data_IF_194830702870
#
_entry.id   IF_194830702870
#
_cell.length_a   1.000
_cell.length_b   1.000
_cell.length_c   1.000
_cell.angle_alpha   90.00
_cell.angle_beta   90.00
_cell.angle_gamma   90.00
#
_symmetry.space_group_name_H-M   'P 1'
#
loop_
_entity.id
_entity.type
_entity.pdbx_description
1 polymer ?
#
# COMPACT_ATOMS: atom_id res chain seq x y z
N UNK A 1 -6.16 7.22 -32.58
CA UNK A 1 -5.16 6.75 -31.76
C UNK A 1 -5.52 6.44 -30.13
N UNK A 2 -5.17 5.32 -30.07
CA UNK A 2 -5.63 4.87 -28.45
C UNK A 2 -4.36 5.46 -27.42
N UNK A 3 -4.70 6.58 -26.94
CA UNK A 3 -3.71 6.70 -25.87
C UNK A 3 -3.14 5.94 -24.68
N UNK A 4 -1.54 5.63 -24.97
CA UNK A 4 -0.96 5.05 -24.40
C UNK A 4 -1.32 5.27 -22.79
N UNK A 5 -2.26 4.65 -21.90
CA UNK A 5 -2.26 4.63 -20.64
C UNK A 5 -1.19 4.60 -19.40
N UNK A 6 -0.69 4.94 -19.64
CA UNK A 6 0.53 5.21 -18.38
C UNK A 6 -0.08 5.69 -16.82
N UNK A 7 0.17 5.17 -16.23
CA UNK A 7 -0.26 6.00 -14.52
C UNK A 7 1.36 6.80 -14.48
N UNK A 8 1.38 7.78 -14.38
CA UNK A 8 2.46 8.17 -14.07
C UNK A 8 2.83 7.78 -12.57
N UNK A 9 4.07 7.35 -12.34
CA UNK A 9 4.32 6.57 -10.86
C UNK A 9 3.90 7.60 -10.13
N UNK A 10 3.27 7.88 -8.75
CA UNK A 10 4.12 8.47 -7.43
C UNK A 10 5.30 8.38 -7.15
N UNK A 11 6.22 9.46 -6.46
CA UNK A 11 7.06 9.12 -6.16
C UNK A 11 7.01 8.15 -4.50
N UNK A 12 7.54 6.69 -4.82
CA UNK A 12 6.99 6.21 -3.48
C UNK A 12 8.77 5.82 -3.54
N UNK A 13 9.26 5.60 -2.06
CA UNK A 13 10.42 5.47 -1.42
C UNK A 13 11.11 3.75 -1.49
N UNK A 14 12.25 3.56 -1.50
CA UNK A 14 12.66 2.11 -1.57
C UNK A 14 13.35 2.03 -0.50
N UNK A 15 12.95 1.19 0.38
CA UNK A 15 13.84 0.63 1.15
C UNK A 15 14.68 -0.98 1.25
N UNK A 16 16.06 -1.36 0.82
CA UNK A 16 16.21 -2.49 1.04
C UNK A 16 16.21 -3.08 1.97
N UNK A 17 16.45 -4.68 1.94
CA UNK A 17 16.13 -5.79 3.22
C UNK A 17 17.46 -6.25 3.92
N UNK A 18 18.33 -4.85 3.56
CA UNK A 18 19.46 -5.31 4.15
C UNK A 18 19.98 -3.67 4.60
N UNK A 19 20.73 -3.60 5.34
CA UNK A 19 20.95 -2.68 6.93
C UNK A 19 22.52 -3.05 7.40
N UNK A 20 22.95 -2.09 7.92
CA UNK A 20 24.49 -1.88 9.20
C UNK A 20 23.46 -2.61 10.09
N UNK A 21 24.52 -4.25 10.12
CA UNK A 21 24.05 -4.66 11.67
C UNK A 21 24.89 -4.16 12.51
N UNK A 22 26.09 -3.57 12.12
CA UNK A 22 27.27 -2.76 13.45
C UNK A 22 25.85 -1.14 14.04
N UNK A 23 24.96 -1.16 13.38
CA UNK A 23 24.44 -0.12 14.02
C UNK A 23 23.09 -0.61 14.29
N UNK A 24 22.85 -1.78 14.93
CA UNK A 24 21.51 -2.48 15.09
C UNK A 24 20.69 -1.58 16.58
N UNK A 25 21.64 -0.70 17.57
CA UNK A 25 20.86 -0.13 18.51
C UNK A 25 20.14 0.85 17.60
N UNK A 26 21.18 1.90 16.97
CA UNK A 26 20.67 2.98 15.94
C UNK A 26 19.80 2.81 15.60
N UNK A 27 19.85 1.62 14.75
CA UNK A 27 18.67 1.53 13.99
C UNK A 27 17.08 0.56 14.55
N UNK A 28 17.46 0.33 16.11
CA UNK A 28 16.15 0.18 17.05
C UNK A 28 15.81 -1.12 17.54
N UNK A 29 17.00 -2.15 16.82
CA UNK A 29 16.79 -3.22 17.17
C UNK A 29 17.02 -3.77 18.42
N UNK A 30 17.34 -5.05 19.44
CA UNK A 30 16.93 -5.53 20.55
C UNK A 30 18.87 -5.99 20.49
N UNK A 31 18.84 -6.63 19.59
CA UNK A 31 20.56 -6.98 19.48
C UNK A 31 20.72 -7.12 17.45
N UNK A 32 22.24 -7.83 17.36
CA UNK A 32 22.77 -7.70 16.02
C UNK A 32 22.10 -8.86 15.41
N UNK A 33 21.63 -10.22 16.59
CA UNK A 33 21.47 -11.06 16.15
C UNK A 33 19.43 -10.81 15.68
N UNK A 34 19.31 -10.09 16.25
CA UNK A 34 17.78 -9.85 16.44
C UNK A 34 17.41 -8.64 14.54
N UNK A 35 18.41 -7.77 14.67
CA UNK A 35 18.69 -6.97 13.16
C UNK A 35 18.94 -8.28 12.01
N UNK A 36 20.24 -8.91 12.15
CA UNK A 36 20.10 -9.66 11.30
C UNK A 36 19.30 -10.83 10.81
N UNK A 37 18.11 -11.26 11.83
CA UNK A 37 16.64 -11.94 12.01
C UNK A 37 15.74 -11.41 11.12
N UNK A 38 15.56 -10.32 11.40
CA UNK A 38 14.44 -9.09 10.62
C UNK A 38 15.15 -8.74 9.61
N UNK A 39 16.46 -8.72 8.68
CA UNK A 39 16.79 -8.74 7.36
C UNK A 39 16.20 -9.94 6.08
N UNK A 40 16.41 -11.28 6.94
CA UNK A 40 15.55 -12.32 5.85
C UNK A 40 14.03 -12.10 6.48
N UNK A 41 13.04 -11.67 7.02
CA UNK A 41 11.89 -11.70 7.35
C UNK A 41 11.25 -9.93 7.26
N UNK A 42 11.54 -9.20 6.90
CA UNK A 42 10.95 -7.92 6.75
C UNK A 42 10.38 -7.24 5.55
N UNK A 43 9.99 -8.39 4.47
CA UNK A 43 9.84 -8.07 3.12
C UNK A 43 8.32 -7.35 3.09
N UNK A 44 7.39 -7.78 3.75
CA UNK A 44 5.35 -7.83 3.91
C UNK A 44 5.61 -6.30 4.67
N UNK A 45 6.27 -6.04 6.00
CA UNK A 45 6.22 -4.95 6.78
C UNK A 45 7.19 -3.73 5.67
N UNK A 46 8.62 -4.21 4.95
CA UNK A 46 9.06 -2.91 4.42
C UNK A 46 8.26 -2.53 3.10
N UNK A 47 7.89 -3.45 2.29
CA UNK A 47 6.45 -2.99 1.46
C UNK A 47 5.54 -2.14 1.55
N UNK A 48 5.17 -2.28 3.49
CA UNK A 48 4.21 -1.54 3.95
C UNK A 48 4.47 -0.47 4.06
N UNK A 49 5.67 0.02 4.76
CA UNK A 49 6.07 1.01 5.33
C UNK A 49 6.83 1.64 3.75
N UNK A 50 7.22 1.36 3.06
CA UNK A 50 7.24 2.37 0.94
C UNK A 50 6.12 2.87 0.73
N UNK A 51 4.65 1.75 0.92
CA UNK A 51 3.35 2.23 0.73
C UNK A 51 2.93 3.46 1.39
N UNK A 52 3.32 3.35 2.63
CA UNK A 52 2.55 4.46 3.33
C UNK A 52 3.01 5.67 3.60
N UNK A 53 4.72 5.49 3.53
CA UNK A 53 5.68 7.09 2.77
C UNK A 53 5.48 7.53 1.81
N UNK A 54 4.94 6.41 0.76
CA UNK A 54 4.45 7.28 -0.69
C UNK A 54 3.38 7.98 -0.16
N UNK A 55 2.08 7.44 0.05
CA UNK A 55 0.91 7.98 0.63
C UNK A 55 1.22 9.13 1.25
N UNK A 56 1.64 9.56 2.65
CA UNK A 56 2.03 10.16 3.46
C UNK A 56 3.08 11.41 2.93
N UNK A 57 3.97 11.32 2.07
CA UNK A 57 4.96 11.94 1.71
C UNK A 57 6.21 12.43 2.89
N UNK A 58 5.95 11.71 3.71
CA UNK A 58 6.97 11.89 5.20
C UNK A 58 7.11 10.35 5.47
N UNK A 59 8.48 10.58 6.52
CA UNK A 59 8.52 9.32 6.96
C UNK A 59 7.58 9.36 8.29
N UNK A 60 7.87 7.78 8.75
CA UNK A 60 7.14 7.07 9.46
C UNK A 60 8.09 6.51 10.20
N UNK A 61 7.58 5.74 11.68
CA UNK A 61 8.82 4.91 12.46
C UNK A 61 9.92 4.30 11.57
N UNK A 62 10.61 4.02 12.18
CA UNK A 62 11.95 3.02 11.82
C UNK A 62 11.01 1.73 11.73
N UNK A 63 11.51 0.67 10.96
CA UNK A 63 11.11 -0.28 10.84
C UNK A 63 11.08 -1.44 11.86
N UNK A 64 12.22 -1.18 12.55
CA UNK A 64 12.60 -2.06 14.03
C UNK A 64 10.85 -1.45 14.65
N UNK A 65 10.25 -0.40 15.03
CA UNK A 65 9.11 0.30 15.38
C UNK A 65 7.90 -0.19 14.60
N UNK A 66 7.84 -0.15 13.47
CA UNK A 66 7.01 -1.21 12.78
C UNK A 66 6.97 -2.64 13.10
N UNK A 67 8.18 -3.32 13.56
CA UNK A 67 8.17 -4.43 12.81
C UNK A 67 7.59 -5.18 14.26
N UNK A 68 7.89 -4.55 15.40
CA UNK A 68 7.48 -4.48 17.32
C UNK A 68 6.28 -3.97 17.19
N UNK A 69 5.24 -2.95 16.60
CA UNK A 69 3.91 -2.78 16.17
C UNK A 69 3.03 -4.29 15.64
N UNK A 70 4.16 -4.66 14.48
CA UNK A 70 3.33 -5.72 13.66
C UNK A 70 3.03 -6.92 14.91
N UNK A 71 4.03 -7.51 15.59
CA UNK A 71 4.12 -8.63 16.81
C UNK A 71 3.33 -8.26 17.65
N UNK A 72 2.83 -7.28 17.81
CA UNK A 72 1.86 -6.95 19.21
C UNK A 72 0.37 -7.15 18.44
N UNK A 73 0.39 -6.87 17.25
CA UNK A 73 -0.99 -7.46 16.56
C UNK A 73 -1.22 -8.95 16.14
N UNK A 74 0.04 -9.35 16.32
CA UNK A 74 -0.25 -10.94 15.54
C UNK A 74 0.10 -10.83 14.27
N UNK A 75 0.62 -9.82 13.68
CA UNK A 75 0.98 -10.05 12.51
C UNK A 75 2.08 -11.10 12.08
N UNK A 76 2.82 -11.11 12.44
CA UNK A 76 3.81 -11.89 11.96
C UNK A 76 3.91 -13.47 12.86
N UNK A 77 4.53 -14.44 12.57
CA UNK A 77 4.51 -15.77 12.95
C UNK A 77 5.75 -16.57 12.49
N UNK A 78 6.84 -17.00 13.44
CA UNK A 78 8.04 -17.29 12.57
C UNK A 78 8.23 -18.47 11.55
N UNK A 79 7.07 -19.13 11.62
CA UNK A 79 6.96 -20.22 10.97
C UNK A 79 5.97 -19.87 9.16
N UNK A 80 5.36 -18.67 9.58
CA UNK A 80 4.68 -18.66 8.52
C UNK A 80 4.75 -16.98 8.00
N UNK A 81 5.37 -16.53 8.67
CA UNK A 81 5.42 -14.67 7.87
C UNK A 81 4.87 -13.79 8.53
N UNK A 82 5.14 -12.70 7.62
CA UNK A 82 3.91 -11.76 7.52
C UNK A 82 2.83 -12.20 7.08
N UNK A 83 1.71 -12.35 7.70
CA UNK A 83 0.25 -12.49 7.46
C UNK A 83 -0.46 -11.25 7.11
N UNK A 84 -1.43 -11.68 5.68
CA UNK A 84 -2.04 -10.56 4.89
C UNK A 84 -3.18 -9.78 6.08
N UNK A 85 -3.57 -10.66 6.48
CA UNK A 85 -4.63 -9.91 7.95
C UNK A 85 -3.54 -9.38 8.87
N UNK A 86 -2.85 -9.72 8.97
CA UNK A 86 -1.89 -8.95 10.60
C UNK A 86 -1.55 -7.41 9.38
N UNK A 87 -0.98 -7.29 8.39
CA UNK A 87 -0.77 -6.35 7.13
C UNK A 87 -1.39 -5.23 7.23
N UNK A 88 -2.89 -5.76 6.84
CA UNK A 88 -4.06 -4.88 7.08
C UNK A 88 -3.84 -4.07 8.47
N UNK A 89 -4.17 -4.82 9.58
CA UNK A 89 -4.54 -4.14 10.89
C UNK A 89 -3.66 -3.01 10.84
N UNK A 90 -2.06 -3.46 10.75
CA UNK A 90 -0.83 -2.65 11.00
C UNK A 90 -0.63 -1.55 10.02
N UNK A 91 -1.54 -1.24 8.69
CA UNK A 91 -1.78 -0.49 7.86
C UNK A 91 -2.78 0.49 8.25
N UNK A 92 -3.57 -0.08 9.03
CA UNK A 92 -4.64 0.86 9.57
C UNK A 92 -4.45 1.50 11.00
N UNK A 93 -3.38 0.75 11.68
CA UNK A 93 -2.62 2.13 12.91
C UNK A 93 -1.94 3.15 11.99
N UNK A 94 -1.70 3.23 11.13
CA UNK A 94 -0.67 4.12 10.01
C UNK A 94 -1.78 5.07 9.51
N UNK A 95 -2.98 4.91 9.08
CA UNK A 95 -4.05 5.81 8.92
C UNK A 95 -4.05 5.29 7.23
N UNK A 96 -3.73 4.23 6.92
CA UNK A 96 -3.88 3.82 5.64
C UNK A 96 -5.06 2.78 5.18
N UNK A 97 -5.94 2.84 4.15
CA UNK A 97 -6.86 2.20 3.90
C UNK A 97 -6.22 0.43 3.73
N UNK A 98 -6.33 -0.48 3.68
CA UNK A 98 -5.88 -1.78 3.26
C UNK A 98 -7.30 -3.16 3.23
N UNK A 99 -7.16 -3.80 2.20
CA UNK A 99 -7.47 -4.89 1.82
C UNK A 99 -7.27 -5.77 1.45
N UNK A 100 -6.84 -7.03 1.88
CA UNK A 100 -6.48 -8.13 1.49
C UNK A 100 -7.11 -9.04 0.40
N UNK A 101 -6.52 -9.06 -0.55
CA UNK A 101 -7.34 -10.36 -1.53
C UNK A 101 -6.86 -11.25 -1.89
N UNK A 102 -7.81 -12.41 -2.32
CA UNK A 102 -7.03 -13.48 -2.25
C UNK A 102 -7.08 -13.95 -4.32
N UNK A 103 -7.67 -13.00 -4.86
CA UNK A 103 -7.69 -12.94 -6.24
C UNK A 103 -7.77 -11.34 -7.07
N UNK A 104 -6.71 -11.58 -7.99
CA UNK A 104 -6.23 -10.16 -8.75
C UNK A 104 -6.33 -10.53 -9.84
N UNK A 105 -6.68 -9.72 -10.66
CA UNK A 105 -6.60 -10.29 -12.03
C UNK A 105 -5.73 -8.69 -12.29
N UNK A 106 -4.83 -8.95 -13.71
CA UNK A 106 -4.17 -7.99 -14.54
C UNK A 106 -4.63 -6.67 -14.42
N UNK A 107 -6.16 -6.91 -15.13
CA UNK A 107 -7.23 -5.74 -15.73
C UNK A 107 -7.57 -5.22 -14.31
N UNK A 108 -7.90 -6.02 -13.08
CA UNK A 108 -8.06 -5.32 -11.66
C UNK A 108 -6.73 -4.18 -11.09
N UNK A 109 -6.04 -4.94 -10.75
CA UNK A 109 -4.31 -4.14 -10.80
C UNK A 109 -4.46 -3.14 -11.41
N UNK A 110 -4.16 -2.91 -12.96
CA UNK A 110 -4.41 -1.69 -13.81
C UNK A 110 -5.16 -0.76 -13.01
N UNK A 111 -6.82 -1.12 -13.63
CA UNK A 111 -7.54 -0.19 -12.66
C UNK A 111 -7.06 0.27 -11.18
N UNK A 112 -7.18 -0.38 -10.70
CA UNK A 112 -6.74 0.22 -9.10
C UNK A 112 -5.53 1.04 -8.60
N UNK A 113 -4.26 0.47 -9.52
CA UNK A 113 -3.12 1.36 -9.76
C UNK A 113 -3.57 3.21 -10.61
N UNK A 114 -4.28 3.00 -11.45
CA UNK A 114 -4.77 3.99 -12.40
C UNK A 114 -5.39 5.03 -10.95
N UNK A 115 -6.48 4.73 -10.23
CA UNK A 115 -7.24 5.18 -8.94
C UNK A 115 -5.67 5.70 -7.74
N UNK A 116 -4.73 5.37 -7.84
CA UNK A 116 -3.34 5.84 -6.80
C UNK A 116 -3.46 4.81 -5.99
N UNK A 117 -3.94 3.60 -6.21
CA UNK A 117 -3.64 2.49 -4.99
C UNK A 117 -2.35 1.96 -5.26
N UNK A 118 -1.80 1.38 -4.14
CA UNK A 118 -0.48 1.02 -4.31
C UNK A 118 -0.62 -0.74 -3.99
N UNK A 119 -0.14 -1.61 -4.29
CA UNK A 119 -0.77 -3.06 -4.35
C UNK A 119 0.70 -3.87 -3.71
N UNK A 120 0.57 -4.71 -2.49
CA UNK A 120 1.41 -5.49 -1.77
C UNK A 120 1.15 -6.94 -2.80
N UNK A 121 1.77 -7.35 -3.49
CA UNK A 121 1.45 -8.31 -4.01
C UNK A 121 2.28 -9.65 -3.83
N UNK A 122 1.90 -11.44 -3.68
CA UNK A 122 2.00 -12.59 -3.14
C UNK A 122 2.90 -12.67 -4.22
N UNK A 123 3.92 -13.36 -4.22
CA UNK A 123 4.75 -13.90 -5.78
C UNK A 123 5.74 -14.71 -4.63
N UNK A 124 6.17 -15.99 -5.68
CA UNK A 124 7.04 -16.71 -5.90
C UNK A 124 8.32 -15.96 -5.84
N UNK A 125 9.14 -16.21 -5.38
CA UNK A 125 11.00 -15.36 -5.25
C UNK A 125 11.44 -14.65 -6.21
N UNK A 126 11.75 -13.39 -6.33
CA UNK A 126 11.49 -12.93 -7.69
C UNK A 126 11.27 -12.91 -8.92
N UNK A 127 9.64 -13.39 -8.94
CA UNK A 127 9.12 -13.63 -10.19
C UNK A 127 9.53 -14.88 -10.88
N UNK A 128 10.23 -16.03 -9.91
CA UNK A 128 11.07 -16.71 -10.81
C UNK A 128 10.04 -17.85 -11.23
N UNK A 129 10.16 -18.56 -12.79
CA UNK A 129 9.43 -19.81 -12.47
C UNK A 129 9.80 -20.85 -12.33
N UNK A 130 10.86 -21.39 -11.47
CA UNK A 130 11.18 -22.86 -10.98
C UNK A 130 10.43 -22.97 -9.97
N UNK A 131 10.00 -24.30 -10.49
CA UNK A 131 9.19 -25.56 -9.41
C UNK A 131 10.60 -26.02 -8.69
N UNK A 132 10.28 -25.75 -7.24
CA UNK A 132 11.25 -26.38 -6.33
C UNK A 132 11.17 -27.75 -6.64
N UNK A 133 12.28 -29.10 -6.50
CA UNK A 133 12.09 -30.11 -6.78
C UNK A 133 11.05 -30.84 -5.85
N UNK A 134 10.53 -30.39 -4.88
CA UNK A 134 9.41 -31.41 -4.33
C UNK A 134 7.98 -30.37 -5.16
N UNK A 135 8.17 -29.59 -5.79
CA UNK A 135 6.64 -29.14 -6.40
C UNK A 135 6.83 -29.90 -7.59
N UNK A 136 7.58 -30.08 -8.17
CA UNK A 136 8.13 -31.21 -9.68
C UNK A 136 7.90 -32.36 -8.95
N UNK A 137 7.67 -33.11 -7.81
CA UNK A 137 7.43 -34.58 -7.67
C UNK A 137 6.19 -34.62 -6.55
N UNK A 138 6.26 -33.88 -6.19
CA UNK A 138 4.77 -34.28 -5.29
C UNK A 138 3.29 -33.38 -5.41
N UNK A 139 3.61 -32.77 -7.01
CA UNK A 139 2.52 -32.12 -7.38
C UNK A 139 1.80 -31.31 -6.54
N UNK A 140 3.12 -30.79 -5.71
CA UNK A 140 2.22 -30.35 -4.58
C UNK A 140 2.94 -28.00 -4.87
N UNK A 141 1.48 -27.59 -4.62
CA UNK A 141 2.05 -25.89 -4.93
C UNK A 141 2.78 -25.79 -3.54
N UNK A 142 3.63 -25.01 -4.01
CA UNK A 142 4.02 -23.62 -2.74
C UNK A 142 3.50 -22.59 -3.05
N UNK A 143 2.59 -22.31 -1.64
CA UNK A 143 2.02 -21.29 -2.23
C UNK A 143 3.13 -19.85 -1.96
N UNK A 144 3.36 -18.84 -2.38
CA UNK A 144 4.08 -17.91 -2.84
C UNK A 144 4.25 -17.43 -1.45
N UNK A 145 5.82 -17.42 -1.08
CA UNK A 145 6.16 -17.14 0.19
C UNK A 145 6.96 -15.68 0.78
N UNK A 146 7.04 -14.84 -0.95
CA UNK A 146 7.53 -13.64 -0.82
C UNK A 146 6.55 -12.42 -1.16
N UNK A 147 6.67 -11.24 -0.86
CA UNK A 147 5.97 -10.17 -0.73
C UNK A 147 6.84 -8.92 -1.40
N UNK A 148 6.27 -8.04 -2.67
CA UNK A 148 6.73 -7.05 -3.18
C UNK A 148 5.73 -5.88 -3.33
N UNK A 149 5.77 -4.82 -3.85
CA UNK A 149 5.02 -3.58 -4.22
C UNK A 149 5.24 -3.41 -5.23
N UNK A 150 3.92 -3.00 -5.72
CA UNK A 150 3.35 -2.47 -7.17
C UNK A 150 3.27 -0.93 -6.92
N UNK A 151 3.81 0.21 -7.69
CA UNK A 151 3.77 1.38 -7.19
C UNK A 151 3.63 1.86 -8.94
N UNK A 152 3.26 1.11 -10.01
CA UNK A 152 2.71 1.53 -11.30
C UNK A 152 2.68 0.31 -12.25
N UNK A 153 2.46 0.73 -13.58
CA UNK A 153 2.30 0.16 -14.75
C UNK A 153 2.94 0.63 -15.96
N UNK A 154 3.81 0.41 -17.43
CA UNK A 154 3.95 0.65 -18.60
C UNK A 154 3.05 0.04 -19.34
N UNK A 155 3.36 -0.05 -20.65
CA UNK A 155 2.86 -0.88 -21.82
C UNK A 155 3.62 -2.08 -21.74
N UNK A 156 4.92 -2.45 -21.10
CA UNK A 156 5.65 -3.42 -21.27
C UNK A 156 5.24 -4.31 -19.94
N UNK A 157 4.89 -3.77 -18.82
CA UNK A 157 5.00 -4.48 -17.68
C UNK A 157 4.51 -3.72 -16.19
N UNK A 158 4.12 -4.07 -14.81
CA UNK A 158 4.06 -3.58 -13.85
C UNK A 158 5.53 -2.74 -13.10
N UNK A 159 5.57 -1.80 -12.77
CA UNK A 159 6.35 -1.36 -12.22
C UNK A 159 6.73 -1.64 -10.21
N UNK A 160 7.72 -2.90 -10.39
CA UNK A 160 7.79 -3.30 -9.03
C UNK A 160 8.96 -2.58 -8.07
N UNK A 161 8.73 -2.63 -6.98
CA UNK A 161 9.73 -2.75 -5.74
C UNK A 161 9.95 -3.73 -5.20
N UNK A 162 11.04 -4.30 -5.13
CA UNK A 162 11.42 -5.91 -4.59
C UNK A 162 12.69 -5.91 -3.77
N UNK A 163 12.08 -6.27 -2.49
CA UNK A 163 12.98 -6.05 -1.60
C UNK A 163 13.38 -7.34 -0.44
N UNK A 164 15.55 -7.39 -1.12
CA UNK A 164 15.66 -8.92 -0.46
C UNK A 164 16.96 -8.87 0.47
N UNK A 165 17.12 -9.96 1.20
CA UNK A 165 18.43 -10.05 1.57
C UNK A 165 19.43 -10.27 0.52
N UNK A 166 19.04 -10.82 -0.91
CA UNK A 166 20.39 -11.06 -1.71
C UNK A 166 20.49 -10.01 -2.17
N UNK A 167 21.67 -8.75 -2.40
CA UNK A 167 21.55 -7.74 -2.66
C UNK A 167 21.48 -7.57 -4.24
N UNK A 168 21.54 -8.68 -4.97
CA UNK A 168 20.79 -8.55 -6.41
C UNK A 168 19.68 -8.24 -6.90
N UNK A 169 18.76 -8.67 -5.37
CA UNK A 169 17.46 -8.94 -6.12
C UNK A 169 16.62 -7.85 -5.16
N UNK A 170 17.03 -6.31 -4.75
CA UNK A 170 17.03 -5.31 -4.38
C UNK A 170 16.47 -4.50 -5.59
N UNK A 171 15.14 -4.15 -5.95
CA UNK A 171 14.80 -3.59 -7.32
C UNK A 171 13.93 -2.20 -6.77
N UNK A 172 14.63 -1.29 -7.26
CA UNK A 172 13.53 -0.03 -7.28
C UNK A 172 13.24 0.33 -8.20
N UNK A 173 11.74 0.03 -8.40
CA UNK A 173 10.98 0.92 -9.19
C UNK A 173 11.34 -0.14 -11.21
N UNK A 174 11.93 -1.66 -10.79
CA UNK A 174 11.91 -2.16 -12.02
C UNK A 174 10.76 -2.84 -13.12
N UNK A 175 10.79 -2.98 -14.04
CA UNK A 175 9.54 -2.92 -15.06
C UNK A 175 9.40 -4.61 -15.42
N UNK A 176 8.80 -5.28 -14.52
CA UNK A 176 8.65 -7.17 -14.64
C UNK A 176 7.34 -7.08 -15.87
N UNK A 177 7.79 -7.98 -16.98
CA UNK A 177 6.94 -7.82 -17.99
C UNK A 177 5.58 -8.72 -17.40
N UNK A 178 4.63 -8.06 -18.18
CA UNK A 178 3.25 -8.95 -17.52
C UNK A 178 3.36 -10.44 -17.57
N UNK A 179 3.99 -11.05 -18.96
CA UNK A 179 3.93 -12.63 -18.64
C UNK A 179 4.99 -13.12 -17.94
N UNK A 180 5.96 -12.21 -17.35
CA UNK A 180 6.34 -12.87 -16.21
C UNK A 180 5.90 -12.56 -15.19
N UNK A 181 5.27 -11.61 -14.31
CA UNK A 181 4.54 -11.35 -13.46
C UNK A 181 3.59 -12.32 -13.19
N UNK A 182 2.54 -13.01 -14.49
CA UNK A 182 1.81 -13.60 -14.24
C UNK A 182 2.39 -14.92 -13.87
N UNK A 183 3.58 -15.48 -14.32
CA UNK A 183 4.24 -16.80 -13.75
C UNK A 183 4.61 -16.86 -12.31
N UNK A 184 4.78 -15.69 -11.61
CA UNK A 184 5.85 -15.53 -10.35
C UNK A 184 4.55 -15.06 -9.63
N UNK A 185 3.54 -14.26 -10.00
CA UNK A 185 2.10 -13.79 -9.12
C UNK A 185 1.18 -15.03 -8.89
N UNK A 186 0.83 -15.39 -7.37
CA UNK A 186 -0.35 -15.92 -6.72
C UNK A 186 -1.42 -15.80 -7.12
N UNK A 187 -1.85 -14.65 -7.69
CA UNK A 187 -3.38 -14.14 -7.69
C UNK A 187 -3.32 -13.12 -6.23
N UNK A 188 -2.81 -13.44 -4.92
CA UNK A 188 -3.03 -12.68 -4.19
C UNK A 188 -2.16 -11.19 -3.50
N UNK A 189 -3.03 -10.85 -2.81
CA UNK A 189 -2.37 -9.18 -2.49
C UNK A 189 -2.98 -8.27 -1.83
N UNK A 190 -2.80 -7.26 -0.87
CA UNK A 190 -2.91 -6.38 0.05
C UNK A 190 -3.67 -4.75 -1.08
N UNK A 191 -4.19 -4.07 -0.98
CA UNK A 191 -4.56 -3.28 -1.60
C UNK A 191 -4.71 -1.73 -0.35
N UNK A 192 -3.94 -1.28 -1.21
CA UNK A 192 -3.25 0.06 -0.38
C UNK A 192 -4.06 1.37 -0.82
N UNK A 193 -4.58 2.08 0.30
CA UNK A 193 -5.17 3.72 -0.80
C UNK A 193 -5.08 4.54 0.44
N UNK A 194 -4.55 5.64 0.34
CA UNK A 194 -4.50 7.04 0.79
C UNK A 194 -5.84 7.05 1.86
N UNK A 195 -5.87 6.97 3.17
CA UNK A 195 -7.80 7.64 3.71
C UNK A 195 -7.03 8.71 3.55
N UNK A 196 -8.28 9.40 2.28
CA UNK A 196 -8.90 11.17 2.64
C UNK A 196 -8.81 10.96 3.97
N UNK A 197 -8.12 12.09 4.52
CA UNK A 197 -8.86 12.47 5.69
C UNK A 197 -10.33 13.03 5.82
N UNK A 198 -10.86 11.81 6.41
CA UNK A 198 -12.69 12.24 6.47
C UNK A 198 -12.54 13.81 6.95
N UNK A 199 -12.79 14.98 6.73
CA UNK A 199 -12.46 16.05 7.23
C UNK A 199 -13.73 16.18 7.89
N UNK A 200 -14.19 16.74 8.95
CA UNK A 200 -14.93 17.01 10.23
C UNK A 200 -16.57 17.49 9.23
N UNK A 201 -17.44 16.92 8.50
CA UNK A 201 -18.45 17.47 7.92
C UNK A 201 -19.11 18.52 8.90
N UNK A 202 -19.15 19.51 8.77
CA UNK A 202 -19.73 20.77 9.60
C UNK A 202 -20.68 20.98 8.55
N UNK A 203 -22.02 21.12 9.33
CA UNK A 203 -23.35 21.35 9.20
C UNK A 203 -23.49 22.80 9.89
N UNK A 204 -23.74 23.75 9.46
CA UNK A 204 -24.67 24.70 10.23
C UNK A 204 -26.18 25.20 9.57
N UNK A 205 -26.94 25.46 10.26
CA UNK A 205 -28.44 25.74 9.66
C UNK A 205 -28.16 27.57 10.42
N UNK A 206 -28.71 28.62 9.38
CA UNK A 206 -28.28 29.84 9.81
C UNK A 206 -29.62 30.56 9.96
N UNK A 207 -30.12 31.40 9.87
CA UNK A 207 -31.63 32.53 9.56
C UNK A 207 -30.92 32.98 9.05
N UNK A 208 -31.23 33.78 7.85
CA UNK A 208 -30.61 35.29 7.16
C UNK A 208 -31.71 35.85 6.53
N UNK A 209 -32.30 37.06 7.04
CA UNK A 209 -33.26 37.54 6.63
C UNK A 209 -32.82 38.41 4.81
N UNK A 210 -32.78 37.74 4.13
CA UNK A 210 -33.02 38.29 2.63
C UNK A 210 -33.97 37.79 1.80
N UNK A 211 -33.90 38.39 0.09
CA UNK A 211 -34.73 38.38 -0.79
C UNK A 211 -35.11 37.01 -0.96
N UNK A 212 -36.45 36.66 -1.25
CA UNK A 212 -37.25 35.30 -1.33
C UNK A 212 -36.79 34.59 -2.05
N UNK A 213 -35.58 33.15 -1.86
CA UNK A 213 -34.63 32.45 -2.89
C UNK A 213 -34.77 30.71 -1.86
N UNK A 214 -35.07 30.16 -2.73
CA UNK A 214 -35.03 28.56 -2.65
C UNK A 214 -34.25 28.27 -3.82
N UNK A 215 -33.15 27.44 -3.25
CA UNK A 215 -32.10 26.59 -3.97
C UNK A 215 -30.63 26.23 -3.62
N UNK A 216 -29.59 25.44 -4.03
CA UNK A 216 -28.16 25.37 -3.63
C UNK A 216 -27.14 25.77 -4.48
N UNK A 217 -26.22 26.59 -3.43
CA UNK A 217 -25.21 26.92 -4.30
C UNK A 217 -24.15 26.81 -3.52
N UNK A 218 -22.96 26.56 -4.51
CA UNK A 218 -21.87 25.68 -4.49
C UNK A 218 -20.52 26.62 -4.51
N UNK A 219 -20.39 27.10 -3.66
CA UNK A 219 -18.73 27.99 -4.08
C UNK A 219 -17.67 26.98 -3.47
N UNK A 220 -17.03 27.37 -4.89
CA UNK A 220 -15.86 26.53 -5.62
C UNK A 220 -14.61 26.47 -4.35
N UNK A 221 -13.81 27.61 -4.45
CA UNK A 221 -13.28 28.40 -3.67
C UNK A 221 -13.04 27.85 -2.02
N UNK A 222 -14.17 27.80 -1.58
CA UNK A 222 -14.27 27.71 0.28
C UNK A 222 -14.26 26.40 0.38
N UNK A 223 -15.35 25.79 -0.80
CA UNK A 223 -15.78 24.23 -0.87
C UNK A 223 -17.08 24.02 0.42
N UNK A 224 -17.50 24.77 -0.35
CA UNK A 224 -18.96 25.07 0.67
C UNK A 224 -20.23 24.72 0.14
N UNK A 225 -20.97 23.77 -0.07
CA UNK A 225 -22.74 24.04 -0.12
C UNK A 225 -23.41 24.70 1.15
N UNK A 226 -24.27 25.42 -0.06
CA UNK A 226 -25.33 26.35 1.02
C UNK A 226 -26.81 25.87 0.48
N UNK A 227 -26.93 25.13 1.22
CA UNK A 227 -28.92 24.95 0.76
C UNK A 227 -29.74 25.91 1.13
N UNK A 228 -31.30 26.30 0.60
CA UNK A 228 -31.79 26.49 1.12
C UNK A 228 -33.22 26.13 0.67
N UNK A 229 -33.78 24.98 1.76
CA UNK A 229 -35.11 24.42 0.93
C UNK A 229 -36.00 25.22 1.72
N UNK A 230 -35.93 26.43 2.16
CA UNK A 230 -37.06 27.68 2.73
C UNK A 230 -36.33 28.72 2.51
N UNK A 231 -37.15 29.96 2.41
CA UNK A 231 -36.97 31.20 2.71
C UNK A 231 -36.28 31.50 3.45
N UNK A 232 -35.38 31.91 4.03
CA UNK A 232 -34.62 32.63 5.17
C UNK A 232 -33.80 31.31 5.69
N UNK A 233 -34.28 30.01 5.40
CA UNK A 233 -33.13 28.89 6.02
C UNK A 233 -31.97 28.39 5.35
N UNK A 234 -30.88 28.71 5.67
CA UNK A 234 -29.72 28.50 5.46
C UNK A 234 -28.97 27.45 5.90
N UNK A 235 -28.90 25.99 5.02
CA UNK A 235 -28.12 24.93 5.11
C UNK A 235 -26.37 25.21 5.25
N UNK A 236 -25.76 25.39 5.79
CA UNK A 236 -24.10 25.53 5.32
C UNK A 236 -23.71 24.36 5.40
N UNK A 237 -22.61 23.79 4.47
CA UNK A 237 -22.06 21.71 4.40
C UNK A 237 -20.43 22.56 4.11
N UNK A 238 -19.70 21.96 5.20
CA UNK A 238 -18.02 21.84 4.51
C UNK A 238 -17.60 20.72 5.47
N UNK A 239 -16.29 20.09 4.44
CA UNK A 239 -15.53 19.45 5.36
C UNK A 239 -14.40 20.82 5.84
N UNK A 240 -13.55 20.41 6.92
CA UNK A 240 -12.39 21.16 7.35
C UNK A 240 -11.40 19.84 7.55
#
# INVERSE_FOLDING_TARGET
MKGSSTASPRYVPFYPQIWDLGAWRESGFASQEDAHYWQDSSCGVLCLKMAIEGFLATAIDPISRMIERGEGLGAYAHDTGWSHRGLVNLAQLYGVEARARNVLSEKRIKRLLDRGALIIVSIKWAFGSERSLKERILFWRRRGGHLALLVGYTDKGFIVHHTSITPGYNWEGAVVPFAEFKRGFTGRGIVLKRMFAKGKLHVRASFLWYDFWIGAYYDRDSKVLYICPLPMCVIKIWRA
#
